data_IF_644003176875
#
_entry.id   IF_644003176875
#
_cell.length_a   1.000
_cell.length_b   1.000
_cell.length_c   1.000
_cell.angle_alpha   90.00
_cell.angle_beta   90.00
_cell.angle_gamma   90.00
#
_symmetry.space_group_name_H-M   'P 1'
#
loop_
_entity.id
_entity.type
_entity.pdbx_description
1 polymer ?
#
# COMPACT_ATOMS: atom_id res chain seq x y z
N UNK A 1 -10.21 -13.89 18.13
CA UNK A 1 -10.97 -15.01 16.60
C UNK A 1 -10.24 -13.90 15.36
N UNK A 2 -9.78 -14.17 14.37
CA UNK A 2 -9.34 -13.29 13.39
C UNK A 2 -9.82 -12.98 12.29
N UNK A 3 -9.63 -11.44 11.72
CA UNK A 3 -10.68 -11.10 10.75
C UNK A 3 -11.32 -11.91 9.70
N UNK A 4 -12.80 -11.58 9.73
CA UNK A 4 -13.05 -12.73 8.76
C UNK A 4 -12.48 -12.01 7.17
N UNK A 5 -11.83 -11.05 6.94
CA UNK A 5 -11.51 -10.39 5.81
C UNK A 5 -9.86 -11.32 5.64
N UNK A 6 -9.39 -11.38 6.93
CA UNK A 6 -7.95 -12.55 6.38
C UNK A 6 -8.08 -13.93 6.15
N UNK A 7 -9.75 -14.26 6.52
CA UNK A 7 -10.15 -15.59 6.58
C UNK A 7 -10.46 -16.08 5.26
N UNK A 8 -10.43 -15.27 4.17
CA UNK A 8 -11.08 -14.71 2.83
C UNK A 8 -9.05 -15.04 2.38
N UNK A 9 -8.52 -13.99 2.54
CA UNK A 9 -6.61 -14.33 2.14
C UNK A 9 -6.60 -15.79 2.43
N UNK A 10 -6.46 -16.29 3.60
CA UNK A 10 -6.46 -17.45 3.77
C UNK A 10 -7.06 -18.75 2.78
N UNK A 11 -7.74 -18.47 2.78
CA UNK A 11 -9.08 -19.24 1.92
C UNK A 11 -8.51 -19.24 0.55
N UNK A 12 -8.47 -18.44 -0.39
CA UNK A 12 -7.84 -17.83 -1.16
C UNK A 12 -6.62 -18.56 -1.79
N UNK A 13 -5.47 -18.42 -0.76
CA UNK A 13 -4.21 -19.00 -0.88
C UNK A 13 -4.17 -20.47 -0.98
N UNK A 14 -4.68 -21.14 0.31
CA UNK A 14 -5.14 -22.38 0.05
C UNK A 14 -5.31 -22.74 -1.14
N UNK A 15 -6.86 -22.29 -1.36
CA UNK A 15 -6.88 -22.78 -2.82
C UNK A 15 -6.26 -22.65 -4.03
N UNK A 16 -5.57 -21.67 -4.10
CA UNK A 16 -4.63 -21.52 -5.13
C UNK A 16 -3.44 -22.56 -4.73
N UNK A 17 -2.97 -22.66 -3.81
CA UNK A 17 -2.14 -24.20 -3.65
C UNK A 17 -2.24 -25.41 -3.80
N UNK A 18 -3.46 -25.49 -3.96
CA UNK A 18 -4.44 -27.03 -3.90
C UNK A 18 -4.49 -26.94 -5.45
N UNK A 19 -4.42 -25.50 -6.28
CA UNK A 19 -4.43 -26.07 -7.45
C UNK A 19 -5.79 -26.33 -8.26
N UNK A 20 -6.60 -25.70 -7.10
CA UNK A 20 -8.07 -25.28 -7.53
C UNK A 20 -8.36 -24.59 -8.69
N UNK A 21 -9.68 -24.82 -9.36
CA UNK A 21 -10.14 -24.16 -10.89
C UNK A 21 -10.88 -22.64 -10.14
N UNK A 22 -10.59 -22.69 -8.36
CA UNK A 22 -11.01 -21.19 -8.63
C UNK A 22 -10.32 -20.25 -8.99
N UNK A 23 -10.80 -19.29 -9.73
CA UNK A 23 -10.13 -18.19 -10.41
C UNK A 23 -11.33 -17.07 -10.47
N UNK A 24 -10.93 -16.20 -9.94
CA UNK A 24 -11.48 -14.51 -9.95
C UNK A 24 -11.41 -13.91 -11.44
N UNK A 25 -12.40 -13.28 -12.10
CA UNK A 25 -12.35 -12.73 -13.43
C UNK A 25 -11.47 -11.19 -13.09
N UNK A 26 -10.24 -10.92 -13.75
CA UNK A 26 -9.45 -10.25 -13.98
C UNK A 26 -10.29 -8.66 -14.05
N UNK A 27 -11.66 -8.88 -14.32
CA UNK A 27 -12.59 -7.77 -14.64
C UNK A 27 -13.40 -7.28 -13.06
N UNK A 28 -13.13 -8.72 -12.53
CA UNK A 28 -13.55 -8.33 -10.69
C UNK A 28 -12.69 -7.69 -10.22
N UNK A 29 -11.49 -7.73 -10.05
CA UNK A 29 -10.15 -7.53 -9.88
C UNK A 29 -10.23 -6.14 -9.79
N UNK A 30 -10.26 -5.97 -11.08
CA UNK A 30 -9.93 -4.27 -11.60
C UNK A 30 -11.19 -3.44 -11.03
N UNK A 31 -12.67 -3.99 -10.63
CA UNK A 31 -13.50 -3.15 -10.30
C UNK A 31 -13.52 -3.17 -8.43
N UNK A 32 -13.14 -4.01 -8.21
CA UNK A 32 -12.95 -3.87 -6.82
C UNK A 32 -11.76 -3.21 -6.46
N UNK A 33 -10.69 -3.18 -6.73
CA UNK A 33 -9.38 -2.11 -6.70
C UNK A 33 -10.15 -0.35 -6.86
N UNK A 34 -10.81 -0.76 -7.94
CA UNK A 34 -11.44 0.82 -8.45
C UNK A 34 -12.57 1.16 -7.30
N UNK A 35 -13.69 0.41 -6.68
CA UNK A 35 -14.10 0.55 -5.25
C UNK A 35 -13.28 1.00 -4.33
N UNK A 36 -12.73 0.36 -3.93
CA UNK A 36 -11.78 0.11 -2.92
C UNK A 36 -10.99 1.79 -2.61
N UNK A 37 -10.27 1.65 -3.87
CA UNK A 37 -9.74 3.01 -3.96
C UNK A 37 -10.31 4.41 -3.68
N UNK A 38 -11.67 4.66 -4.30
CA UNK A 38 -12.73 5.16 -4.72
C UNK A 38 -13.43 5.54 -3.16
N UNK A 39 -13.60 4.08 -2.61
CA UNK A 39 -14.42 4.68 -1.02
C UNK A 39 -13.13 4.66 -0.16
N UNK A 40 -11.95 4.75 -0.48
CA UNK A 40 -10.93 5.09 0.71
C UNK A 40 -10.41 6.59 0.57
N UNK A 41 -11.24 7.12 -0.65
CA UNK A 41 -10.62 8.28 -0.92
C UNK A 41 -12.19 9.11 -0.42
N UNK A 42 -13.23 8.65 -0.40
CA UNK A 42 -14.71 9.04 -0.11
C UNK A 42 -14.42 8.59 1.53
N UNK A 43 -13.89 8.44 2.21
CA UNK A 43 -13.96 8.27 3.48
C UNK A 43 -13.03 9.34 3.80
N UNK A 44 -12.19 9.57 3.11
CA UNK A 44 -10.86 10.22 3.89
C UNK A 44 -11.59 11.90 3.29
N UNK A 45 -12.27 12.14 2.37
CA UNK A 45 -12.39 13.69 2.35
C UNK A 45 -13.96 14.02 3.00
N UNK A 46 -14.56 12.62 3.56
CA UNK A 46 -15.54 12.67 4.21
C UNK A 46 -15.01 13.41 5.99
N UNK A 47 -13.87 12.86 6.36
CA UNK A 47 -13.65 12.67 7.60
C UNK A 47 -12.90 14.51 7.71
N UNK A 48 -12.31 14.91 6.46
CA UNK A 48 -11.62 16.54 6.04
C UNK A 48 -12.71 17.45 6.38
N UNK A 49 -14.02 16.29 5.51
CA UNK A 49 -15.31 17.69 5.59
C UNK A 49 -15.30 18.51 6.44
N UNK A 50 -15.06 20.30 6.91
CA UNK A 50 -15.25 20.34 7.75
C UNK A 50 -14.46 20.72 9.15
N UNK A 51 -13.14 19.99 8.84
CA UNK A 51 -12.02 19.59 9.81
C UNK A 51 -10.89 20.09 9.17
N UNK A 52 -10.44 20.74 8.41
CA UNK A 52 -9.14 21.46 7.93
C UNK A 52 -8.93 22.53 8.65
N UNK A 53 -7.60 22.05 9.19
CA UNK A 53 -6.81 23.17 10.03
C UNK A 53 -5.67 23.45 9.33
N UNK A 54 -5.19 24.54 9.41
CA UNK A 54 -3.87 24.86 9.23
C UNK A 54 -2.48 24.53 9.52
N UNK A 55 -2.78 23.25 10.56
CA UNK A 55 -2.13 22.36 11.22
C UNK A 55 -1.16 20.61 10.45
N UNK A 56 -3.06 20.73 10.11
CA UNK A 56 -2.87 19.90 8.86
C UNK A 56 -2.24 19.27 7.99
N UNK A 57 -1.55 20.30 7.11
CA UNK A 57 -0.59 20.45 6.15
C UNK A 57 1.16 20.59 6.52
N UNK A 58 1.16 21.21 7.89
CA UNK A 58 2.50 20.44 9.01
C UNK A 58 2.62 19.06 9.34
N UNK A 59 1.16 18.79 9.34
CA UNK A 59 1.25 16.97 9.99
C UNK A 59 1.09 16.00 8.95
N UNK A 60 0.99 16.35 7.65
CA UNK A 60 1.10 15.89 6.26
C UNK A 60 2.46 15.60 5.70
N UNK A 61 3.31 16.37 6.15
CA UNK A 61 4.73 16.98 5.09
C UNK A 61 5.31 15.40 5.42
N UNK A 62 6.10 15.33 6.79
CA UNK A 62 6.56 14.49 7.43
C UNK A 62 5.97 13.05 6.12
N UNK A 63 4.95 12.80 6.60
CA UNK A 63 4.17 11.36 6.09
C UNK A 63 4.66 11.16 4.35
N UNK A 64 4.80 12.57 3.86
CA UNK A 64 5.25 12.95 2.76
C UNK A 64 6.58 12.39 2.10
N UNK A 65 7.24 13.13 3.24
CA UNK A 65 8.41 12.71 3.20
C UNK A 65 9.45 11.26 3.56
N UNK A 66 7.94 10.29 3.95
CA UNK A 66 8.63 8.81 4.07
C UNK A 66 8.63 8.73 2.78
N UNK A 67 7.35 9.05 1.62
CA UNK A 67 7.16 8.38 0.66
C UNK A 67 8.69 8.86 -0.70
N UNK A 68 9.69 9.39 -0.08
CA UNK A 68 10.65 9.65 -0.14
C UNK A 68 11.61 9.39 -0.25
N UNK A 69 12.17 9.10 1.32
CA UNK A 69 12.86 8.54 2.18
C UNK A 69 13.06 6.42 2.07
N UNK A 70 11.64 6.32 2.20
CA UNK A 70 11.75 4.71 2.44
C UNK A 70 12.19 3.89 1.09
N UNK A 71 12.04 4.45 0.04
CA UNK A 71 12.47 4.06 -1.18
C UNK A 71 13.91 3.75 -1.49
N UNK A 72 14.49 4.99 -0.88
CA UNK A 72 16.05 5.23 -0.86
C UNK A 72 16.54 4.45 -0.24
N UNK A 73 16.15 4.10 1.30
CA UNK A 73 16.70 3.52 2.13
C UNK A 73 16.89 2.05 1.46
N UNK A 74 15.80 1.49 1.20
CA UNK A 74 15.45 0.32 0.63
C UNK A 74 16.45 0.02 -0.99
N UNK A 75 16.49 0.69 -1.86
CA UNK A 75 17.49 0.50 -3.19
C UNK A 75 18.80 0.14 -2.69
N UNK A 76 19.68 0.41 -1.69
CA UNK A 76 21.02 0.20 -1.46
C UNK A 76 21.06 -0.94 -1.27
N UNK A 77 19.91 -1.53 -0.37
CA UNK A 77 20.09 -2.72 0.28
C UNK A 77 20.02 -3.78 -1.21
N UNK A 78 18.75 -3.24 -1.89
CA UNK A 78 18.31 -4.39 -3.14
C UNK A 78 19.61 -4.58 -4.39
N UNK A 79 20.58 -3.29 -4.32
CA UNK A 79 21.37 -3.06 -5.08
C UNK A 79 22.64 -4.04 -4.30
N UNK A 80 23.08 -4.28 -3.18
CA UNK A 80 24.36 -4.41 -2.44
C UNK A 80 24.40 -5.64 -1.87
N UNK A 81 23.26 -5.89 -1.08
CA UNK A 81 22.94 -6.99 -0.23
C UNK A 81 22.33 -8.10 -1.25
N UNK A 82 20.66 -7.99 -1.76
CA UNK A 82 20.16 -8.30 -2.57
C UNK A 82 20.65 -9.08 -4.11
N UNK A 83 21.74 -7.72 -4.39
CA UNK A 83 22.63 -8.35 -5.71
C UNK A 83 21.28 -8.33 -6.74
N UNK A 84 20.90 -7.12 -6.82
CA UNK A 84 19.89 -6.95 -8.16
C UNK A 84 20.42 -6.12 -9.03
N UNK A 85 20.47 -6.17 -10.40
CA UNK A 85 20.43 -5.19 -11.47
C UNK A 85 19.54 -3.67 -11.17
N UNK A 86 20.00 -2.46 -11.58
CA UNK A 86 19.47 -1.03 -11.60
C UNK A 86 18.09 -1.20 -11.84
N UNK A 87 17.84 -1.94 -12.85
CA UNK A 87 16.19 -1.67 -13.39
C UNK A 87 15.23 -2.49 -12.01
N UNK A 88 15.94 -3.27 -11.61
CA UNK A 88 15.01 -4.14 -10.49
C UNK A 88 14.83 -3.87 -9.33
N UNK A 89 16.50 -3.22 -8.86
CA UNK A 89 16.33 -2.76 -7.62
C UNK A 89 15.18 -1.00 -7.62
N UNK A 90 15.66 -0.70 -8.30
CA UNK A 90 14.93 0.68 -8.18
C UNK A 90 13.22 0.88 -8.72
N UNK A 91 13.11 -0.93 -9.51
CA UNK A 91 11.42 -1.25 -9.58
C UNK A 91 11.18 -1.52 -8.18
N UNK A 92 11.63 -2.70 -7.29
CA UNK A 92 11.39 -3.32 -6.11
C UNK A 92 11.45 -1.89 -5.05
N UNK A 93 12.73 -1.15 -4.89
CA UNK A 93 12.50 -0.39 -4.09
C UNK A 93 11.13 1.04 -4.26
N UNK A 94 10.79 1.21 -5.45
CA UNK A 94 9.66 2.00 -5.68
C UNK A 94 8.13 1.48 -5.19
N UNK A 95 8.19 0.01 -5.33
CA UNK A 95 7.13 -0.76 -4.45
C UNK A 95 6.80 -0.27 -2.83
N UNK A 96 8.37 -0.45 -2.42
CA UNK A 96 8.20 -0.87 -1.08
C UNK A 96 8.08 0.86 -0.74
N UNK A 97 8.47 1.97 -1.21
CA UNK A 97 8.07 3.91 -0.82
C UNK A 97 6.51 3.22 -1.31
N UNK A 98 6.26 3.15 -2.52
CA UNK A 98 4.55 3.51 -2.55
C UNK A 98 3.65 3.15 -1.81
N UNK A 99 3.53 1.84 -1.17
CA UNK A 99 3.12 1.39 -0.17
C UNK A 99 1.77 -0.20 -0.96
N UNK A 100 0.73 -0.38 -0.02
CA UNK A 100 0.01 -1.40 -0.71
C UNK A 100 -1.37 -0.87 -0.25
N UNK A 101 -2.31 -0.58 -0.85
CA UNK A 101 -3.84 0.05 -0.76
C UNK A 101 -4.44 -1.13 -0.15
N UNK A 102 -4.13 -2.45 -0.60
CA UNK A 102 -4.44 -3.44 0.22
C UNK A 102 -4.23 -3.66 1.93
N UNK A 103 -2.70 -3.51 1.85
CA UNK A 103 -2.55 -3.48 3.75
C UNK A 103 -3.25 -2.24 3.98
N UNK A 104 -3.44 -0.94 3.51
CA UNK A 104 -3.76 0.36 4.02
C UNK A 104 -5.81 -0.40 4.31
N UNK A 105 -6.14 -1.04 3.25
CA UNK A 105 -7.56 -0.98 3.56
C UNK A 105 -7.75 -2.15 4.83
N UNK A 106 -6.92 -3.29 5.08
CA UNK A 106 -7.16 -4.00 5.94
C UNK A 106 -6.46 -3.35 7.44
N UNK A 107 -5.77 -2.81 7.61
CA UNK A 107 -4.86 -2.19 8.79
C UNK A 107 -6.33 -0.93 9.31
N UNK A 108 -6.81 -0.57 8.08
CA UNK A 108 -7.83 0.54 8.81
C UNK A 108 -9.16 -0.22 9.15
N UNK A 109 -9.52 -1.10 8.49
CA UNK A 109 -10.70 -2.19 9.20
C UNK A 109 -10.14 -2.61 10.50
N UNK A 110 -8.64 -3.31 10.55
CA UNK A 110 -8.21 -3.44 11.97
C UNK A 110 -8.61 -2.53 12.94
N UNK A 111 -7.98 -1.44 12.90
CA UNK A 111 -7.90 -0.21 13.80
C UNK A 111 -9.23 0.38 14.25
N UNK A 112 -10.74 0.17 13.51
CA UNK A 112 -11.82 0.26 13.21
C UNK A 112 -12.28 -0.28 14.31
N UNK A 113 -11.94 -1.53 13.73
CA UNK A 113 -12.63 -3.33 14.46
C UNK A 113 -12.05 -2.76 15.94
N UNK A 114 -11.10 -2.73 16.74
CA UNK A 114 -10.51 -2.35 17.18
C UNK A 114 -10.91 -0.83 18.60
N UNK A 115 -11.43 -0.30 17.67
CA UNK A 115 -12.13 0.76 18.78
C UNK A 115 -10.91 1.78 18.94
N UNK A 116 -9.81 2.00 17.89
CA UNK A 116 -8.59 2.86 18.18
C UNK A 116 -9.08 4.05 17.23
N UNK A 117 -8.57 5.26 18.15
CA UNK A 117 -9.05 6.60 17.44
C UNK A 117 -7.62 6.45 16.29
N UNK A 118 -8.33 7.02 15.00
CA UNK A 118 -7.90 7.52 13.89
C UNK A 118 -8.21 8.70 13.79
N UNK A 119 -7.09 9.47 13.14
CA UNK A 119 -7.13 11.32 12.99
C UNK A 119 -8.01 11.16 11.51
N UNK A 120 -8.68 12.35 11.04
CA UNK A 120 -9.42 11.96 9.74
C UNK A 120 -8.07 11.96 8.54
N UNK A 121 -7.28 13.01 8.57
CA UNK A 121 -5.91 13.09 7.58
C UNK A 121 -5.26 11.25 6.96
N UNK A 122 -5.54 10.43 8.48
CA UNK A 122 -5.00 8.82 8.24
C UNK A 122 -5.36 7.91 6.38
N UNK A 123 -6.23 8.62 6.15
CA UNK A 123 -6.79 8.07 4.99
C UNK A 123 -5.67 8.90 3.36
N UNK A 124 -5.35 9.96 4.25
CA UNK A 124 -4.50 10.22 2.77
C UNK A 124 -3.23 9.87 2.79
N UNK A 125 -3.12 9.29 3.67
CA UNK A 125 -1.25 8.78 3.69
C UNK A 125 -0.75 8.33 2.81
N UNK A 126 -1.92 7.03 2.09
CA UNK A 126 -1.86 6.35 1.14
C UNK A 126 -1.44 6.83 -0.45
N UNK A 127 -1.62 8.08 -0.46
CA UNK A 127 -1.65 8.91 -1.88
C UNK A 127 -0.46 9.81 -1.62
N UNK A 128 0.13 10.12 0.03
CA UNK A 128 0.85 10.74 -0.25
C UNK A 128 2.54 9.96 0.04
N UNK A 129 1.96 8.76 -0.28
CA UNK A 129 3.30 8.12 -0.24
C UNK A 129 3.69 7.39 -1.49
N UNK A 130 2.41 6.68 -2.13
CA UNK A 130 2.73 6.51 -3.15
C UNK A 130 3.57 7.46 -4.67
N UNK A 131 3.36 8.76 -4.61
CA UNK A 131 3.49 9.56 -5.87
C UNK A 131 4.45 9.70 -5.88
N UNK A 132 5.68 10.28 -4.17
CA UNK A 132 7.14 10.51 -4.13
C UNK A 132 7.95 9.37 -4.34
N UNK A 133 7.46 7.96 -4.15
CA UNK A 133 8.21 6.58 -4.40
C UNK A 133 8.32 6.45 -5.31
N UNK A 134 7.25 6.78 -6.34
CA UNK A 134 7.41 6.27 -7.80
C UNK A 134 7.87 7.60 -8.28
N UNK A 135 7.84 8.53 -7.89
CA UNK A 135 9.04 9.62 -8.67
C UNK A 135 10.53 9.87 -8.27
N UNK A 136 10.86 9.49 -7.33
CA UNK A 136 12.13 9.35 -6.33
C UNK A 136 12.67 8.28 -7.14
N UNK A 137 12.32 7.26 -7.33
CA UNK A 137 12.76 6.21 -8.28
C UNK A 137 12.86 5.94 -9.59
N UNK A 138 12.00 6.56 -9.96
CA UNK A 138 12.33 6.55 -11.18
C UNK A 138 13.39 8.32 -12.47
N UNK A 139 13.55 8.65 -10.95
CA UNK A 139 14.39 10.27 -10.87
C UNK A 139 15.39 9.57 -11.21
N UNK A 140 15.94 8.65 -10.35
CA UNK A 140 16.94 7.95 -9.41
C UNK A 140 17.23 7.03 -10.60
N UNK A 141 16.58 6.02 -10.78
CA UNK A 141 17.12 5.38 -12.06
C UNK A 141 17.49 5.83 -13.53
N UNK A 142 16.82 6.74 -13.95
CA UNK A 142 16.78 7.90 -15.24
C UNK A 142 18.83 8.39 -15.07
N UNK A 143 18.74 8.75 -13.92
CA UNK A 143 19.74 9.36 -13.27
C UNK A 143 20.88 8.36 -13.42
N UNK A 144 20.92 7.22 -13.17
CA UNK A 144 22.01 6.03 -12.69
C UNK A 144 21.86 5.19 -14.45
N UNK A 145 21.37 5.23 -15.35
CA UNK A 145 21.07 4.69 -16.95
C UNK A 145 21.51 5.60 -17.96
N UNK A 146 21.58 6.94 -17.07
CA UNK A 146 22.04 8.29 -18.16
C UNK A 146 20.83 8.77 -19.12
N UNK A 147 19.35 8.61 -18.54
CA UNK A 147 18.45 8.58 -19.81
C UNK A 147 18.19 10.26 -19.30
N UNK A 148 18.32 11.38 -19.75
CA UNK A 148 17.28 12.47 -19.27
C UNK A 148 15.83 12.19 -20.16
N UNK A 149 15.16 12.98 -19.95
CA UNK A 149 14.31 14.23 -18.90
C UNK A 149 13.29 13.79 -17.96
N UNK A 150 13.65 14.91 -17.03
CA UNK A 150 12.27 14.48 -15.34
C UNK A 150 10.90 14.62 -15.88
N UNK A 151 10.68 15.37 -16.95
CA UNK A 151 9.31 16.27 -17.54
C UNK A 151 8.07 15.39 -17.83
N UNK A 152 8.37 13.91 -18.16
CA UNK A 152 7.25 13.28 -18.27
C UNK A 152 6.72 12.52 -17.13
N UNK A 153 7.31 12.73 -16.21
CA UNK A 153 7.16 11.24 -14.77
C UNK A 153 6.07 11.95 -14.11
N UNK A 154 6.30 13.26 -13.74
CA UNK A 154 5.10 13.80 -13.01
C UNK A 154 4.20 13.76 -13.55
N UNK A 155 3.76 14.35 -14.62
CA UNK A 155 2.59 14.35 -15.30
C UNK A 155 1.67 12.90 -14.98
N UNK A 156 2.84 12.11 -15.90
CA UNK A 156 2.06 10.42 -15.62
C UNK A 156 1.77 9.85 -14.29
N UNK A 157 2.65 10.10 -13.12
CA UNK A 157 2.23 9.88 -12.06
C UNK A 157 1.20 10.13 -11.41
N UNK A 158 0.90 11.16 -11.62
CA UNK A 158 -0.27 12.01 -11.12
C UNK A 158 -1.71 11.67 -12.14
N UNK A 159 -1.53 10.79 -13.39
CA UNK A 159 -2.56 10.69 -14.22
C UNK A 159 -2.86 9.04 -14.07
N UNK A 160 -2.27 8.62 -12.71
CA UNK A 160 -2.68 6.82 -12.56
C UNK A 160 -3.86 6.97 -12.19
N UNK A 161 -3.89 5.91 -11.96
CA UNK A 161 -5.50 5.08 -12.07
C UNK A 161 -5.74 5.37 -10.45
N UNK A 162 -4.68 5.21 -9.42
CA UNK A 162 -4.95 5.28 -7.77
C UNK A 162 -5.02 6.48 -7.76
N UNK A 163 -4.11 7.37 -8.14
CA UNK A 163 -4.50 8.68 -7.55
C UNK A 163 -5.71 9.63 -8.21
N UNK A 164 -5.62 9.32 -9.43
CA UNK A 164 -7.03 9.90 -9.61
C UNK A 164 -8.27 9.57 -8.52
N UNK A 165 -8.14 8.24 -8.73
CA UNK A 165 -9.10 7.73 -7.89
C UNK A 165 -9.74 8.11 -6.35
N UNK A 166 -8.15 8.29 -5.78
CA UNK A 166 -8.31 8.26 -4.23
C UNK A 166 -8.49 9.75 -4.12
N UNK A 167 -7.69 10.70 -5.01
CA UNK A 167 -7.58 12.02 -4.98
C UNK A 167 -9.38 12.56 -5.22
N UNK A 168 -9.88 12.25 -6.12
CA UNK A 168 -11.06 12.37 -6.98
C UNK A 168 -12.26 11.43 -5.60
N UNK A 169 -11.96 10.77 -5.04
CA UNK A 169 -13.07 10.46 -4.08
C UNK A 169 -12.85 11.27 -2.59
N UNK A 170 -11.18 11.94 -2.47
CA UNK A 170 -11.48 12.83 -1.25
C UNK A 170 -12.33 13.90 -1.59
N UNK A 171 -12.08 14.62 -2.67
CA UNK A 171 -12.56 15.99 -3.27
C UNK A 171 -13.95 15.56 -2.99
N UNK A 172 -14.55 14.60 -3.81
CA UNK A 172 -15.93 14.24 -3.55
C UNK A 172 -16.88 13.90 -2.16
N UNK A 173 -15.87 13.29 -1.46
CA UNK A 173 -16.23 13.14 -0.08
C UNK A 173 -15.98 14.55 0.70
N UNK A 174 -14.97 15.39 0.30
CA UNK A 174 -15.09 16.67 0.98
C UNK A 174 -15.66 17.51 0.83
N UNK A 175 -16.47 17.71 -0.40
CA UNK A 175 -17.53 18.76 -0.66
C UNK A 175 -19.06 18.42 -0.29
N UNK A 176 -18.98 16.80 -0.56
CA UNK A 176 -20.30 16.59 -0.35
C UNK A 176 -20.66 16.17 1.13
N UNK A 177 -19.87 15.95 1.74
CA UNK A 177 -20.05 15.65 3.23
C UNK A 177 -20.91 14.38 3.72
N UNK A 178 -21.43 14.34 4.85
CA UNK A 178 -22.13 13.07 5.08
C UNK A 178 -23.45 13.23 4.82
N UNK A 179 -24.32 14.24 4.14
CA UNK A 179 -25.46 14.39 3.95
C UNK A 179 -25.39 14.49 2.42
N UNK A 180 -24.31 14.79 1.57
CA UNK A 180 -24.59 14.25 0.10
C UNK A 180 -24.33 13.33 -0.23
N UNK A 181 -23.53 12.47 0.67
CA UNK A 181 -22.96 11.03 0.14
C UNK A 181 -23.90 9.99 1.06
N UNK A 182 -25.20 10.06 1.75
CA UNK A 182 -26.27 9.41 2.49
C UNK A 182 -26.86 8.08 1.29
N UNK A 183 -27.09 8.70 0.27
CA UNK A 183 -27.83 7.74 -0.60
C UNK A 183 -27.01 6.81 -1.21
N UNK A 184 -25.56 7.19 -1.24
CA UNK A 184 -24.51 6.04 -1.65
C UNK A 184 -23.99 5.06 -0.37
N UNK A 185 -23.81 5.81 0.68
CA UNK A 185 -23.20 5.36 1.52
C UNK A 185 -23.17 4.08 2.37
N UNK A 186 -24.64 3.32 2.55
CA UNK A 186 -24.84 2.17 2.43
C UNK A 186 -24.43 0.78 1.93
N UNK A 187 -24.08 1.19 0.38
CA UNK A 187 -23.63 0.33 -0.26
C UNK A 187 -22.25 0.09 -0.45
N UNK A 188 -21.42 1.98 -0.45
CA UNK A 188 -20.29 1.85 -0.79
C UNK A 188 -18.97 2.17 0.29
N UNK A 189 -19.81 2.45 1.12
CA UNK A 189 -19.10 2.40 3.18
C UNK A 189 -19.71 1.92 3.78
N UNK A 190 -20.58 0.88 4.04
CA UNK A 190 -20.77 0.08 4.70
C UNK A 190 -20.53 -1.37 3.81
N UNK A 191 -20.69 -1.83 2.51
CA UNK A 191 -19.88 -2.79 1.75
C UNK A 191 -18.23 -2.60 1.53
N UNK A 192 -17.88 -1.66 2.53
CA UNK A 192 -16.21 -2.15 1.94
C UNK A 192 -15.09 -2.85 2.40
N UNK A 193 -15.66 -3.73 3.75
CA UNK A 193 -15.40 -4.99 4.39
C UNK A 193 -15.70 -5.79 3.47
N UNK A 194 -16.85 -6.21 2.61
CA UNK A 194 -17.44 -7.19 1.53
C UNK A 194 -16.73 -7.19 0.24
N UNK A 195 -16.60 -6.12 0.25
CA UNK A 195 -15.38 -5.60 -1.20
C UNK A 195 -13.78 -6.11 -0.61
N UNK A 196 -13.49 -5.92 0.41
CA UNK A 196 -11.89 -5.96 0.87
C UNK A 196 -11.94 -7.24 1.23
N UNK A 197 -13.03 -8.23 1.65
CA UNK A 197 -12.92 -9.55 1.75
C UNK A 197 -12.58 -10.35 0.27
N UNK A 198 -13.72 -10.15 -0.91
CA UNK A 198 -13.55 -10.66 -1.89
C UNK A 198 -12.24 -9.98 -2.89
N UNK A 199 -11.69 -8.83 -2.20
CA UNK A 199 -10.20 -8.25 -3.62
C UNK A 199 -8.97 -9.40 -2.46
N UNK A 200 -9.29 -9.54 -1.34
CA UNK A 200 -8.12 -10.44 -0.23
C UNK A 200 -8.17 -11.73 -0.61
N UNK A 201 -9.84 -12.30 -1.04
CA UNK A 201 -9.80 -14.02 -2.10
C UNK A 201 -8.84 -13.98 -2.97
N UNK A 202 -8.52 -12.91 -4.29
CA UNK A 202 -7.99 -13.13 -4.97
C UNK A 202 -6.60 -12.62 -4.67
N UNK A 203 -6.29 -11.68 -3.83
CA UNK A 203 -4.76 -11.77 -3.50
C UNK A 203 -4.06 -12.87 -2.85
N UNK A 204 -5.25 -13.98 -2.31
CA UNK A 204 -4.75 -15.10 -1.62
C UNK A 204 -4.49 -16.25 -2.86
N UNK A 205 -4.91 -16.15 -3.65
CA UNK A 205 -4.84 -17.08 -5.00
C UNK A 205 -3.95 -16.59 -5.86
N UNK A 206 -3.26 -14.91 -6.00
CA UNK A 206 -2.33 -14.47 -6.47
C UNK A 206 -0.99 -14.84 -6.16
N UNK A 207 -0.63 -14.51 -4.28
CA UNK A 207 0.10 -14.61 -3.99
C UNK A 207 0.78 -16.53 -4.28
N UNK A 208 -0.73 -17.40 -4.04
CA UNK A 208 0.10 -18.65 -4.60
C UNK A 208 0.36 -18.79 -5.96
N UNK A 209 -0.24 -18.31 -7.11
CA UNK A 209 0.13 -18.66 -8.43
C UNK A 209 1.68 -17.70 -8.64
N UNK A 210 2.12 -16.27 -7.96
CA UNK A 210 3.68 -16.19 -7.97
C UNK A 210 4.74 -17.01 -7.18
N UNK A 211 4.08 -17.35 -6.52
CA UNK A 211 4.89 -18.06 -5.11
C UNK A 211 5.24 -19.98 -5.85
N UNK A 212 4.44 -20.51 -7.22
CA UNK A 212 4.28 -21.65 -7.31
C UNK A 212 5.12 -22.34 -8.91
N UNK A 213 6.35 -22.99 -8.31
CA UNK A 213 7.19 -22.86 -7.43
C UNK A 213 7.54 -21.89 -6.85
N UNK A 214 7.73 -22.18 -5.53
CA UNK A 214 8.93 -20.99 -5.23
C UNK A 214 10.22 -20.60 -5.11
N UNK A 215 10.57 -19.29 -6.06
CA UNK A 215 11.87 -19.31 -6.47
C UNK A 215 13.25 -19.43 -5.89
N UNK A 216 13.66 -20.64 -5.15
CA UNK A 216 14.02 -20.52 -3.97
C UNK A 216 16.11 -19.46 -4.89
N UNK A 217 16.11 -19.62 -5.68
CA UNK A 217 17.26 -19.17 -6.36
C UNK A 217 17.43 -17.73 -5.84
N UNK A 218 16.41 -17.32 -5.86
CA UNK A 218 16.03 -15.30 -5.06
C UNK A 218 16.10 -15.66 -3.66
N UNK A 219 16.50 -16.57 -3.02
CA UNK A 219 16.34 -16.34 -1.24
C UNK A 219 16.74 -15.37 -0.57
N UNK A 220 17.73 -14.30 -1.40
CA UNK A 220 17.77 -13.23 -0.66
C UNK A 220 16.89 -12.19 -1.15
N UNK A 221 15.82 -12.07 -2.06
CA UNK A 221 15.33 -11.28 -2.42
C UNK A 221 13.83 -11.42 -1.45
N UNK A 222 13.68 -13.20 -1.19
CA UNK A 222 12.69 -13.54 0.09
C UNK A 222 13.43 -12.90 0.92
N UNK A 223 14.50 -13.27 1.70
CA UNK A 223 14.28 -12.70 3.26
C UNK A 223 14.71 -11.35 3.35
N UNK A 224 14.86 -10.41 2.01
CA UNK A 224 14.44 -9.07 2.18
C UNK A 224 13.10 -9.16 2.02
N UNK A 225 11.97 -9.04 1.40
CA UNK A 225 11.02 -9.47 1.28
C UNK A 225 10.32 -10.08 2.80
N UNK A 226 10.93 -10.93 3.79
CA UNK A 226 9.65 -10.94 4.95
C UNK A 226 10.62 -10.36 5.58
N UNK A 227 11.52 -9.87 5.54
CA UNK A 227 12.46 -9.25 6.89
C UNK A 227 12.44 -7.66 7.05
N UNK A 228 12.47 -7.07 5.72
CA UNK A 228 12.42 -5.42 5.48
C UNK A 228 10.70 -4.86 6.04
N UNK A 229 9.75 -5.43 5.83
CA UNK A 229 9.06 -4.67 6.25
C UNK A 229 8.54 -4.46 7.98
N UNK A 230 9.34 -5.49 9.23
CA UNK A 230 9.48 -5.20 10.43
C UNK A 230 10.19 -3.57 10.73
N UNK A 231 11.07 -3.75 9.65
CA UNK A 231 11.90 -2.41 10.28
C UNK A 231 11.70 -1.13 9.66
N UNK A 232 10.57 -1.02 8.38
CA UNK A 232 10.19 -0.44 7.59
C UNK A 232 9.14 0.30 8.86
N UNK A 233 8.58 -0.45 9.36
CA UNK A 233 7.48 -0.64 10.36
C UNK A 233 7.72 0.78 11.45
N UNK A 234 8.86 0.55 12.41
CA UNK A 234 9.36 1.26 13.05
C UNK A 234 9.74 2.82 12.35
N UNK A 235 9.80 2.72 10.99
CA UNK A 235 9.69 4.64 10.01
C UNK A 235 8.08 5.42 10.52
N UNK A 236 7.68 4.16 10.47
CA UNK A 236 6.13 4.48 10.50
C UNK A 236 5.84 5.10 11.58
N UNK A 237 6.40 4.03 13.32
CA UNK A 237 5.31 4.30 14.12
C UNK A 237 6.37 5.81 15.09
N UNK A 238 7.84 5.80 14.34
CA UNK A 238 8.80 6.90 14.47
C UNK A 238 8.24 8.21 14.56
N UNK A 239 7.39 8.33 13.04
CA UNK A 239 6.88 9.31 12.72
C UNK A 239 5.79 9.82 13.46
N UNK A 240 4.70 8.71 13.48
CA UNK A 240 3.15 8.72 14.08
C UNK A 240 3.47 9.16 15.28
N UNK A 241 4.75 9.17 16.73
CA UNK A 241 4.67 9.55 17.77
C UNK A 241 5.72 10.86 17.46
N UNK A 242 6.18 11.36 16.80
CA UNK A 242 6.56 12.22 16.93
C UNK A 242 5.58 13.21 15.74
N UNK A 243 5.37 13.18 15.47
CA UNK A 243 3.33 14.13 15.13
C UNK A 243 2.70 13.97 16.16
N UNK A 244 2.74 12.82 17.11
CA UNK A 244 1.95 12.79 18.44
C UNK A 244 0.40 12.42 18.08
N UNK A 245 0.14 11.43 16.86
CA UNK A 245 -1.18 11.24 16.38
C UNK A 245 -1.41 10.24 17.19
N UNK A 246 -2.87 9.88 16.86
CA UNK A 246 -3.66 8.87 17.73
C UNK A 246 -3.41 7.32 17.50
N UNK A 247 -3.19 6.62 18.44
CA UNK A 247 -2.82 5.18 18.41
C UNK A 247 -2.94 4.22 17.17
N UNK A 248 -4.58 4.57 16.34
CA UNK A 248 -5.60 4.23 15.43
C UNK A 248 -4.49 4.46 14.24
N UNK A 249 -4.13 5.88 14.05
CA UNK A 249 -3.21 6.39 13.30
C UNK A 249 -2.03 6.16 12.93
N UNK A 250 -1.19 5.95 13.78
CA UNK A 250 0.01 5.30 13.96
C UNK A 250 0.15 3.55 13.71
N UNK A 251 -0.69 2.94 13.78
CA UNK A 251 -0.86 1.60 13.40
C UNK A 251 -1.24 1.34 12.00
N UNK A 252 -1.65 2.37 11.88
CA UNK A 252 -2.04 2.70 10.42
C UNK A 252 -0.58 2.66 9.64
N UNK A 253 0.22 4.29 9.91
CA UNK A 253 1.13 4.36 9.51
C UNK A 253 2.61 3.14 9.52
N UNK A 254 2.23 2.88 10.64
CA UNK A 254 3.47 1.40 11.03
C UNK A 254 2.97 0.58 9.59
N UNK A 255 1.78 0.07 9.27
CA UNK A 255 1.56 -1.27 8.36
C UNK A 255 1.54 -0.46 7.23
N UNK A 256 1.33 0.95 6.67
CA UNK A 256 1.72 1.35 5.17
C UNK A 256 3.49 1.67 4.88
N UNK A 257 4.18 2.26 5.92
CA UNK A 257 5.27 2.05 5.65
C UNK A 257 5.68 0.53 5.69
N UNK A 258 5.50 -0.60 6.50
CA UNK A 258 5.98 -1.61 5.89
C UNK A 258 5.49 -2.78 4.89
N UNK A 259 4.70 -1.83 4.06
CA UNK A 259 3.95 -2.61 3.02
C UNK A 259 4.82 -2.08 1.72
N UNK A 260 4.23 -2.87 0.51
CA UNK A 260 4.84 -2.34 -0.84
C UNK A 260 3.80 -2.60 -1.78
N UNK A 261 3.67 -1.70 -2.80
CA UNK A 261 2.75 -1.28 -3.62
C UNK A 261 2.75 -2.99 -4.41
N UNK A 262 1.31 -3.41 -5.14
CA UNK A 262 1.36 -4.41 -6.79
C UNK A 262 -0.12 -3.83 -7.28
N UNK A 263 -0.66 -2.84 -7.32
CA UNK A 263 -1.41 -2.38 -7.93
C UNK A 263 -0.84 -1.51 -8.68
N UNK A 264 -0.71 -0.06 -8.04
CA UNK A 264 -0.08 1.21 -8.96
C UNK A 264 1.85 1.23 -9.36
N UNK A 265 1.95 0.67 -8.42
CA UNK A 265 3.69 0.56 -8.38
C UNK A 265 4.48 -0.01 -9.65
N UNK A 266 3.32 -1.19 -9.99
CA UNK A 266 4.11 -1.98 -11.13
C UNK A 266 3.52 -1.62 -12.86
N UNK A 267 2.40 -0.94 -12.59
CA UNK A 267 1.88 -0.24 -13.88
C UNK A 267 3.54 0.75 -13.92
N UNK A 268 3.31 2.21 -13.63
CA UNK A 268 4.21 3.55 -13.50
C UNK A 268 5.61 2.37 -13.77
N UNK A 269 5.71 1.67 -13.22
CA UNK A 269 7.42 1.29 -13.32
C UNK A 269 7.46 0.24 -15.04
N UNK A 270 6.75 -0.53 -14.99
CA UNK A 270 6.32 -0.92 -16.45
C UNK A 270 6.47 0.22 -17.57
N UNK A 271 5.64 1.39 -17.58
CA UNK A 271 5.67 1.55 -18.39
C UNK A 271 7.27 2.70 -18.75
N UNK A 272 7.62 3.17 -17.51
CA UNK A 272 9.12 4.19 -17.26
C UNK A 272 9.77 3.41 -17.35
N UNK A 273 10.26 2.05 -17.52
CA UNK A 273 11.61 1.04 -16.86
C UNK A 273 11.00 -0.33 -17.55
N UNK A 274 10.87 -0.32 -18.90
CA UNK A 274 10.08 -1.67 -19.34
C UNK A 274 11.07 -3.03 -19.41
N UNK A 275 12.46 -2.63 -18.86
CA UNK A 275 13.46 -3.92 -18.96
C UNK A 275 12.93 -4.12 -17.37
N UNK A 276 12.93 -3.72 -16.40
CA UNK A 276 12.84 -4.49 -14.91
C UNK A 276 11.43 -5.68 -14.79
N UNK A 277 11.94 -6.48 -14.28
CA UNK A 277 11.50 -7.54 -14.29
C UNK A 277 10.19 -7.44 -13.22
N UNK A 278 8.84 -7.13 -13.14
CA UNK A 278 7.61 -6.95 -12.89
C UNK A 278 7.70 -8.06 -12.32
N UNK A 279 7.15 -9.38 -12.35
CA UNK A 279 8.05 -10.66 -11.73
C UNK A 279 8.28 -10.53 -10.35
N UNK A 280 9.94 -10.44 -10.45
CA UNK A 280 10.25 -10.11 -9.03
C UNK A 280 9.87 -9.37 -8.18
N UNK A 281 9.38 -7.93 -8.62
CA UNK A 281 8.83 -6.82 -7.70
C UNK A 281 7.23 -7.59 -7.27
N UNK A 282 6.09 -7.99 -7.90
CA UNK A 282 5.53 -9.04 -7.82
C UNK A 282 5.39 -10.09 -6.34
N UNK A 283 6.93 -10.87 -6.53
CA UNK A 283 7.10 -11.84 -5.63
C UNK A 283 7.82 -11.24 -4.47
N UNK A 284 8.25 -9.91 -4.65
CA UNK A 284 8.79 -9.51 -3.30
C UNK A 284 7.26 -9.11 -2.15
N UNK A 285 6.52 -8.04 -3.23
CA UNK A 285 5.73 -7.38 -2.27
C UNK A 285 4.46 -8.10 -2.25
N UNK A 286 3.23 -8.88 -3.21
CA UNK A 286 2.63 -9.54 -2.70
C UNK A 286 2.89 -11.48 -2.47
N UNK A 287 3.90 -11.81 -3.02
CA UNK A 287 4.48 -13.27 -2.88
C UNK A 287 4.40 -13.40 -1.56
N UNK A 288 5.79 -12.46 -1.20
CA UNK A 288 6.29 -12.64 0.36
C UNK A 288 5.60 -11.68 1.78
N UNK A 289 6.08 -9.94 1.62
CA UNK A 289 5.81 -8.92 1.86
C UNK A 289 4.19 -9.31 2.47
N UNK A 290 3.37 -9.23 1.96
CA UNK A 290 1.78 -8.96 1.87
C UNK A 290 1.27 -10.05 2.87
N UNK A 291 1.34 -11.26 2.91
CA UNK A 291 1.13 -12.69 3.59
C UNK A 291 1.96 -12.08 4.74
N UNK A 292 3.59 -12.42 4.68
CA UNK A 292 3.84 -11.90 6.28
C UNK A 292 3.28 -10.66 6.73
N UNK A 293 3.26 -9.41 6.26
CA UNK A 293 2.13 -8.59 6.88
C UNK A 293 0.83 -8.53 7.42
N UNK A 294 0.19 -8.95 6.45
CA UNK A 294 -1.19 -9.85 6.61
C UNK A 294 -1.26 -10.64 8.49
N UNK A 295 -0.47 -11.87 8.16
CA UNK A 295 -0.71 -12.89 8.89
C UNK A 295 0.12 -12.28 10.62
N UNK A 296 1.60 -11.96 10.21
CA UNK A 296 2.13 -11.62 11.16
C UNK A 296 2.48 -10.21 11.70
N UNK A 297 2.84 -9.06 10.46
CA UNK A 297 3.64 -7.57 10.82
C UNK A 297 2.43 -6.79 11.28
N UNK A 298 0.98 -7.16 10.82
CA UNK A 298 0.29 -5.74 11.23
C UNK A 298 -0.17 -6.43 13.14
N UNK A 299 -0.40 -7.38 13.16
CA UNK A 299 -0.82 -7.73 14.83
C UNK A 299 0.52 -7.20 15.71
N UNK A 300 1.51 -7.28 14.99
CA UNK A 300 2.66 -7.06 15.64
C UNK A 300 2.87 -5.83 15.85
N UNK A 301 2.91 -4.97 15.01
CA UNK A 301 3.04 -3.66 14.54
C UNK A 301 1.68 -2.63 15.57
N UNK A 302 0.58 -3.00 15.41
CA UNK A 302 -0.15 -2.68 16.74
C UNK A 302 0.55 -3.13 18.15
N UNK A 303 0.90 -4.62 18.76
CA UNK A 303 1.43 -4.58 19.65
C UNK A 303 2.86 -3.54 20.06
N UNK A 304 3.95 -3.17 19.54
CA UNK A 304 4.47 -2.27 19.07
C UNK A 304 4.02 -1.12 19.40
N UNK A 305 3.08 -0.49 18.49
CA UNK A 305 2.41 0.74 18.88
C UNK A 305 2.26 0.81 20.52
N UNK A 306 1.25 0.30 20.89
CA UNK A 306 0.77 0.24 22.12
C UNK A 306 1.80 0.11 23.38
N UNK A 307 3.01 0.24 23.61
CA UNK A 307 4.05 0.32 24.13
C UNK A 307 4.11 1.62 24.38
N UNK A 308 3.42 2.76 23.24
CA UNK A 308 3.99 4.01 23.47
C UNK A 308 2.73 4.81 23.96
N UNK A 309 1.52 4.11 23.83
CA UNK A 309 0.49 4.69 23.73
C UNK A 309 -0.67 4.25 25.61
#
# INVERSE_FOLDING_TARGET
>A
MPDIVIAFFAFGLIAGLLKSDLKVPHSIYETLSILLMLVLGLKGGLALHGNVTSTLLLELLPVALLGFILPLLCYPILRKLVRLNIDDAASIAAHYGSVSAGTFALVLAMTERAGLPVAPQTTLYLVLLELPAIIVMLWLHRRLTGQGSAGGIVRESLTSRGVLLLGGGVLIGYVYGPVGLEPIAPALLGGFKTMLALFLLEMGLCTAKVCSPLPLAQWRLLAFAAIMPFALAWSGIATALWLELPQGSAVVLAGLTASASYIAAPAAIRAAVPTANIGLAMLAALGITFPVNVLIGLPLYQHWVSWFY
#
